data_IF_047635787420
#
_entry.id   IF_047635787420
#
_cell.length_a   1.000
_cell.length_b   1.000
_cell.length_c   1.000
_cell.angle_alpha   90.00
_cell.angle_beta   90.00
_cell.angle_gamma   90.00
#
_symmetry.space_group_name_H-M   'P 1'
#
loop_
_entity.id
_entity.type
_entity.pdbx_description
1 polymer ?
#
# COMPACT_ATOMS: atom_id res chain seq x y z
N UNK A 1 -6.00 -14.18 -22.22
CA UNK A 1 -6.30 -13.73 -21.57
C UNK A 1 -5.96 -13.58 -20.90
N UNK A 2 -6.26 -12.93 -20.37
CA UNK A 2 -6.65 -12.50 -19.75
C UNK A 2 -6.31 -12.12 -19.15
N UNK A 3 -6.60 -11.87 -18.79
CA UNK A 3 -7.08 -11.50 -17.89
C UNK A 3 -6.19 -10.63 -16.99
N UNK A 4 -6.03 -9.59 -17.17
CA UNK A 4 -5.36 -9.33 -16.01
C UNK A 4 -6.37 -8.60 -15.44
N UNK A 5 -5.84 -9.42 -14.51
CA UNK A 5 -6.96 -8.88 -13.43
C UNK A 5 -5.68 -7.87 -12.32
N UNK A 6 -6.14 -6.76 -11.97
CA UNK A 6 -5.84 -5.66 -10.99
C UNK A 6 -5.56 -6.78 -10.30
N UNK A 7 -3.79 -6.59 -9.15
CA UNK A 7 -3.69 -7.54 -8.36
C UNK A 7 -3.67 -6.54 -7.89
N UNK A 8 -4.71 -6.20 -6.30
CA UNK A 8 -4.04 -5.45 -5.45
C UNK A 8 -3.82 -6.35 -4.21
N UNK A 9 -2.99 -6.08 -3.04
CA UNK A 9 -2.80 -6.48 -1.98
C UNK A 9 -3.58 -5.65 -0.85
N UNK A 10 -3.81 -6.35 0.13
CA UNK A 10 -4.92 -5.46 1.42
C UNK A 10 -3.13 -4.27 2.37
N UNK A 11 -3.73 -3.69 3.00
CA UNK A 11 -2.77 -2.84 3.71
C UNK A 11 -2.03 -4.10 4.69
N UNK A 12 -2.61 -5.03 5.04
CA UNK A 12 -2.38 -5.55 6.08
C UNK A 12 -0.75 -6.57 5.19
N UNK A 13 -1.34 -7.33 4.40
CA UNK A 13 -0.36 -7.91 3.76
C UNK A 13 1.02 -7.35 2.99
N UNK A 14 0.56 -5.92 2.43
CA UNK A 14 1.19 -4.59 2.23
C UNK A 14 2.45 -4.71 3.17
N UNK A 15 2.40 -4.25 4.24
CA UNK A 15 2.49 -3.76 5.05
C UNK A 15 3.72 -5.05 5.48
N UNK A 16 3.28 -6.41 5.73
CA UNK A 16 3.97 -7.94 5.46
C UNK A 16 5.16 -7.88 4.77
N UNK A 17 4.98 -7.32 3.14
CA UNK A 17 5.44 -7.47 1.93
C UNK A 17 6.85 -6.44 1.81
N UNK A 18 6.33 -5.28 2.71
CA UNK A 18 7.39 -4.49 2.89
C UNK A 18 8.20 -4.52 4.11
N UNK A 19 7.94 -5.36 4.81
CA UNK A 19 8.38 -5.03 6.21
C UNK A 19 8.74 -3.38 7.18
N UNK A 20 6.82 -3.15 7.02
CA UNK A 20 7.22 -2.07 7.78
C UNK A 20 5.89 -2.56 8.42
N UNK A 21 5.42 -2.05 9.86
CA UNK A 21 3.81 -1.59 10.39
C UNK A 21 3.10 -1.46 9.43
N UNK A 22 2.05 -1.55 10.07
CA UNK A 22 0.63 -1.12 9.28
C UNK A 22 0.42 0.41 9.52
N UNK A 23 0.93 1.02 10.79
CA UNK A 23 0.91 2.48 10.54
C UNK A 23 1.54 3.20 9.98
N UNK A 24 2.76 2.09 10.03
CA UNK A 24 4.00 3.26 9.15
C UNK A 24 3.45 2.88 7.20
N UNK A 25 2.86 2.32 7.07
CA UNK A 25 2.28 2.23 5.75
C UNK A 25 1.50 2.96 5.41
N UNK A 26 0.50 3.02 6.29
CA UNK A 26 -0.57 3.99 6.02
C UNK A 26 -0.40 5.66 6.14
N UNK A 27 0.69 5.87 6.86
CA UNK A 27 1.65 7.48 6.85
C UNK A 27 2.24 7.58 5.39
N UNK A 28 2.91 6.43 4.89
CA UNK A 28 3.18 6.82 3.83
C UNK A 28 2.59 6.64 2.89
N UNK A 29 0.95 6.20 2.64
CA UNK A 29 0.30 5.88 1.93
C UNK A 29 -0.09 7.38 1.54
N UNK A 30 -0.73 8.03 3.19
CA UNK A 30 -1.45 9.11 3.14
C UNK A 30 -0.37 10.44 2.54
N UNK A 31 1.25 10.49 2.68
CA UNK A 31 1.63 11.15 2.23
C UNK A 31 2.22 11.50 0.97
N UNK A 32 2.20 10.04 0.30
CA UNK A 32 2.49 10.11 -0.91
C UNK A 32 1.45 9.96 -1.86
N UNK A 33 0.13 9.99 -1.45
CA UNK A 33 -0.99 9.64 -2.27
C UNK A 33 -0.91 8.46 -2.90
N UNK A 34 0.14 7.48 -2.73
CA UNK A 34 -0.26 6.06 -3.30
C UNK A 34 -1.25 5.36 -2.49
N UNK A 35 -1.82 4.09 -3.49
CA UNK A 35 -2.93 3.21 -2.71
C UNK A 35 -4.26 3.77 -2.87
N UNK A 36 -5.45 2.35 -3.03
CA UNK A 36 -6.92 2.83 -2.77
C UNK A 36 -7.33 2.78 -1.61
N UNK A 37 -7.71 3.93 -1.39
CA UNK A 37 -8.66 4.11 -0.36
C UNK A 37 -10.16 3.90 -0.24
N UNK A 38 -10.56 3.22 0.26
CA UNK A 38 -12.34 2.51 0.10
C UNK A 38 -12.80 2.64 1.65
N UNK A 39 -14.10 3.13 1.64
CA UNK A 39 -14.84 3.31 2.73
C UNK A 39 -15.95 2.36 2.85
N UNK A 40 -16.40 0.90 3.82
CA UNK A 40 -17.34 -0.03 3.40
C UNK A 40 -17.47 0.13 4.98
N UNK A 41 -18.76 0.47 5.20
CA UNK A 41 -19.47 -0.62 6.35
C UNK A 41 -18.91 0.56 7.81
N UNK A 42 -18.41 1.80 7.16
CA UNK A 42 -17.41 2.57 8.05
C UNK A 42 -16.15 2.15 8.58
N UNK A 43 -15.35 1.34 7.60
CA UNK A 43 -14.40 0.64 7.55
C UNK A 43 -13.83 1.15 6.85
N UNK A 44 -12.41 1.80 6.82
CA UNK A 44 -11.49 2.32 5.96
C UNK A 44 -10.42 1.02 5.59
N UNK A 45 -10.13 0.54 4.09
CA UNK A 45 -9.39 0.31 3.88
C UNK A 45 -8.86 0.63 2.83
N UNK A 46 -7.16 -0.19 2.70
CA UNK A 46 -6.36 0.23 1.77
C UNK A 46 -5.81 -1.01 0.99
N UNK A 47 -5.94 -0.46 -0.24
CA UNK A 47 -5.45 -1.61 -0.86
C UNK A 47 -4.33 -0.65 -2.22
N UNK A 48 -3.30 -1.89 -2.52
CA UNK A 48 -2.19 -1.58 -3.08
C UNK A 48 -2.05 -2.11 -4.09
N UNK A 49 -1.63 -1.60 -5.46
CA UNK A 49 -1.06 -2.19 -6.48
C UNK A 49 0.01 -2.92 -6.19
N UNK A 50 0.68 -3.55 -7.20
CA UNK A 50 2.57 -3.88 -7.20
C UNK A 50 3.06 -2.74 -7.36
N UNK A 51 2.84 -2.14 -8.01
CA UNK A 51 3.38 -0.56 -8.54
C UNK A 51 3.30 0.03 -7.59
N UNK A 52 2.03 0.57 -6.86
CA UNK A 52 2.29 1.10 -5.37
C UNK A 52 3.35 0.70 -4.74
N UNK A 53 3.73 -0.58 -4.60
CA UNK A 53 4.63 -1.17 -3.85
C UNK A 53 5.54 -0.76 -4.24
N UNK A 54 6.05 -1.04 -5.22
CA UNK A 54 7.69 -0.58 -5.40
C UNK A 54 7.88 0.73 -4.93
N UNK A 55 7.09 1.98 -5.18
CA UNK A 55 6.93 3.08 -5.38
C UNK A 55 7.38 3.32 -3.38
N UNK A 56 6.71 3.11 -3.24
CA UNK A 56 6.09 3.11 -1.60
C UNK A 56 7.47 2.61 -1.02
N UNK A 57 8.30 1.52 -1.55
CA UNK A 57 9.71 0.65 -0.92
C UNK A 57 10.63 1.73 -1.42
N UNK A 58 10.84 2.66 -2.14
CA UNK A 58 11.58 3.73 -2.49
C UNK A 58 11.62 4.97 -1.94
N UNK A 59 10.29 4.97 -1.47
CA UNK A 59 9.98 5.93 -0.71
C UNK A 59 10.41 5.59 1.10
N UNK A 60 10.46 4.38 1.16
CA UNK A 60 10.81 4.02 2.66
C UNK A 60 12.19 4.07 2.82
N UNK A 61 12.67 3.82 1.61
CA UNK A 61 14.50 3.46 1.63
C UNK A 61 14.85 4.90 1.74
N UNK A 62 14.18 5.76 1.27
CA UNK A 62 14.84 7.27 1.49
C UNK A 62 14.66 8.06 2.60
N UNK A 63 13.73 7.08 3.80
CA UNK A 63 13.25 7.58 4.97
C UNK A 63 14.24 7.13 5.82
N UNK A 64 14.95 5.86 5.60
CA UNK A 64 16.09 5.27 6.82
C UNK A 64 17.09 6.67 6.79
N UNK A 65 17.81 6.42 8.19
CA UNK A 65 18.74 6.90 8.25
C UNK A 65 19.81 6.36 8.70
#
# INVERSE_FOLDING_TARGET
MKTQEYKYVTHRRAALLLGLSEEELRDLSSESGLGLHETADGLEEIFFTYEDLRQICVLATQHVH
#
